data_IF_268295896309
#
_entry.id   IF_268295896309
#
_cell.length_a   1.000
_cell.length_b   1.000
_cell.length_c   1.000
_cell.angle_alpha   90.00
_cell.angle_beta   90.00
_cell.angle_gamma   90.00
#
_symmetry.space_group_name_H-M   'P 1'
#
loop_
_entity.id
_entity.type
_entity.pdbx_description
1 polymer ?
#
# COMPACT_ATOMS: atom_id res chain seq x y z
N UNK A 1 -12.09 -41.32 -3.53
CA UNK A 1 -10.39 -40.23 -3.35
C UNK A 1 -10.57 -39.02 -3.26
N UNK A 2 -9.92 -38.17 -2.39
CA UNK A 2 -11.13 -36.97 -1.61
C UNK A 2 -10.31 -36.07 -2.70
N UNK A 3 -9.34 -36.19 -3.46
CA UNK A 3 -8.34 -35.02 -4.11
C UNK A 3 -8.75 -34.89 -6.01
N UNK A 4 -9.94 -35.53 -5.85
CA UNK A 4 -10.61 -35.50 -7.39
C UNK A 4 -11.29 -34.30 -7.31
N UNK A 5 -10.95 -33.21 -8.40
CA UNK A 5 -11.38 -31.92 -8.81
C UNK A 5 -12.45 -32.17 -9.34
N UNK A 6 -14.02 -31.70 -9.53
CA UNK A 6 -14.82 -32.23 -10.47
C UNK A 6 -15.22 -31.42 -11.35
N UNK A 7 -13.65 -30.72 -11.90
CA UNK A 7 -14.01 -29.28 -12.80
C UNK A 7 -13.46 -30.03 -13.93
N UNK A 8 -14.05 -29.86 -15.58
CA UNK A 8 -12.94 -30.47 -16.65
C UNK A 8 -11.61 -29.43 -17.01
N UNK A 9 -10.58 -30.38 -17.17
CA UNK A 9 -9.50 -29.77 -17.62
C UNK A 9 -9.69 -29.40 -18.69
N UNK A 10 -10.26 -27.51 -18.49
CA UNK A 10 -10.16 -27.06 -20.20
C UNK A 10 -8.79 -26.71 -20.27
N UNK A 11 -8.58 -26.64 -21.74
CA UNK A 11 -6.89 -26.60 -21.92
C UNK A 11 -6.50 -25.03 -21.59
N UNK A 12 -5.64 -24.83 -21.91
CA UNK A 12 -5.41 -23.51 -21.06
C UNK A 12 -5.37 -22.65 -22.48
N UNK A 13 -5.95 -21.69 -22.58
CA UNK A 13 -6.07 -20.52 -23.03
C UNK A 13 -4.47 -19.54 -23.33
N UNK A 14 -4.06 -19.39 -24.38
CA UNK A 14 -2.31 -19.14 -24.85
C UNK A 14 -2.15 -17.79 -24.01
N UNK A 15 -1.26 -17.63 -22.91
CA UNK A 15 -1.17 -16.04 -22.25
C UNK A 15 -0.85 -15.22 -23.21
N UNK A 16 -2.14 -14.47 -23.33
CA UNK A 16 -2.14 -12.85 -23.95
C UNK A 16 -0.62 -12.54 -23.33
N UNK A 17 0.44 -12.08 -23.63
CA UNK A 17 1.24 -11.53 -23.24
C UNK A 17 1.07 -10.26 -22.41
N UNK A 18 0.59 -9.67 -22.07
CA UNK A 18 0.11 -8.01 -21.62
C UNK A 18 1.59 -7.71 -21.03
N UNK A 19 1.47 -6.14 -21.51
CA UNK A 19 3.02 -5.82 -21.77
C UNK A 19 3.65 -5.33 -20.10
N UNK A 20 4.42 -6.04 -19.53
CA UNK A 20 5.10 -6.33 -18.34
C UNK A 20 5.49 -4.77 -18.36
N UNK A 21 4.88 -3.63 -17.39
CA UNK A 21 5.10 -2.54 -17.37
C UNK A 21 6.64 -2.09 -16.58
N UNK A 22 7.76 -2.41 -17.37
CA UNK A 22 8.67 -2.61 -16.34
C UNK A 22 9.16 -1.15 -16.22
N UNK A 23 8.53 -0.46 -15.33
CA UNK A 23 8.97 0.82 -15.39
C UNK A 23 9.42 0.99 -13.98
N UNK A 24 10.83 1.20 -14.38
CA UNK A 24 12.08 0.95 -14.05
C UNK A 24 12.37 0.41 -12.46
N UNK A 25 12.05 -0.67 -12.40
CA UNK A 25 12.81 -1.37 -10.88
C UNK A 25 14.04 -0.63 -10.28
N UNK A 26 13.53 0.54 -9.27
CA UNK A 26 14.67 0.61 -8.79
C UNK A 26 15.53 0.03 -7.86
N UNK A 27 16.72 -0.19 -7.52
CA UNK A 27 17.71 -1.21 -6.70
C UNK A 27 16.79 -1.40 -5.59
N UNK A 28 15.76 -2.61 -5.83
CA UNK A 28 14.76 -3.18 -4.42
C UNK A 28 15.75 -3.14 -3.03
N UNK A 29 15.77 -1.80 -2.22
CA UNK A 29 16.46 -2.73 -0.61
C UNK A 29 15.73 -3.91 -0.37
N UNK A 30 16.57 -4.34 0.89
CA UNK A 30 15.76 -5.46 1.45
C UNK A 30 14.42 -5.50 1.77
N UNK A 31 13.80 -7.15 2.01
CA UNK A 31 12.49 -7.19 2.18
C UNK A 31 11.52 -5.95 3.10
N UNK A 32 12.33 -5.60 4.07
CA UNK A 32 11.80 -4.70 4.80
C UNK A 32 11.19 -3.18 4.25
N UNK A 33 12.40 -3.07 3.20
CA UNK A 33 12.50 -1.49 2.53
C UNK A 33 11.52 -1.73 1.29
N UNK A 34 11.21 -2.51 0.71
CA UNK A 34 10.04 -2.77 -0.35
C UNK A 34 8.41 -2.60 0.18
N UNK A 35 8.46 -3.51 1.52
CA UNK A 35 7.37 -3.33 2.11
C UNK A 35 6.69 -2.29 2.40
N UNK A 36 7.93 -1.28 3.40
CA UNK A 36 7.95 -0.14 3.38
C UNK A 36 7.32 0.90 2.39
N UNK A 37 7.78 0.43 1.10
CA UNK A 37 7.35 1.75 -0.04
C UNK A 37 6.39 1.32 -0.22
N UNK A 38 5.73 -0.25 -0.50
CA UNK A 38 4.02 -0.17 -0.43
C UNK A 38 3.01 0.56 0.73
N UNK A 39 3.29 0.18 1.51
CA UNK A 39 2.53 0.81 2.88
C UNK A 39 2.84 2.09 2.65
N UNK A 40 3.63 2.57 2.40
CA UNK A 40 3.77 4.52 2.09
C UNK A 40 2.89 4.61 0.97
N UNK A 41 2.68 4.18 -0.26
CA UNK A 41 2.20 4.40 -1.19
C UNK A 41 0.74 4.02 -0.69
N UNK A 42 0.33 2.84 -0.33
CA UNK A 42 -1.57 2.45 -0.03
C UNK A 42 -1.94 3.77 0.33
N UNK A 43 -0.91 4.10 1.96
CA UNK A 43 -1.14 5.67 2.90
C UNK A 43 -1.79 6.57 2.11
N UNK A 44 -0.90 6.93 1.39
CA UNK A 44 -0.87 8.00 0.61
C UNK A 44 -2.06 8.38 -0.15
N UNK A 45 -2.57 7.18 -1.13
CA UNK A 45 -3.23 6.51 -1.92
C UNK A 45 -4.64 7.00 -1.01
N UNK A 46 -4.73 6.44 -0.03
CA UNK A 46 -6.14 6.64 0.74
C UNK A 46 -6.46 7.77 1.03
N UNK A 47 -5.33 8.21 1.46
CA UNK A 47 -5.47 9.83 2.16
C UNK A 47 -5.65 10.65 1.29
N UNK A 48 -5.45 10.55 0.55
CA UNK A 48 -5.68 11.53 -1.12
C UNK A 48 -7.29 11.37 -1.89
N UNK A 49 -7.67 9.90 -1.26
CA UNK A 49 -9.18 9.73 -1.68
C UNK A 49 -9.58 9.83 -0.60
N UNK A 50 -9.93 9.89 0.44
CA UNK A 50 -10.31 10.35 1.92
C UNK A 50 -10.52 11.66 2.08
N UNK A 51 -9.72 12.79 1.15
CA UNK A 51 -9.56 14.15 1.68
C UNK A 51 -8.59 14.37 2.77
N UNK A 52 -7.81 13.31 3.38
CA UNK A 52 -6.63 13.41 4.34
C UNK A 52 -7.70 13.11 5.57
N UNK A 53 -8.90 12.34 5.50
CA UNK A 53 -9.45 12.26 6.69
C UNK A 53 -8.94 10.98 7.13
N UNK A 54 -8.25 10.93 7.80
CA UNK A 54 -7.73 9.86 8.67
C UNK A 54 -8.72 8.63 9.77
N UNK A 55 -10.08 9.21 10.51
CA UNK A 55 -10.56 8.34 10.64
C UNK A 55 -11.51 7.75 9.76
N UNK A 56 -11.93 8.16 8.73
CA UNK A 56 -12.46 7.73 7.13
C UNK A 56 -11.80 6.36 6.30
N UNK A 57 -10.50 7.26 6.14
CA UNK A 57 -9.03 6.43 5.55
C UNK A 57 -9.01 4.91 6.62
N UNK A 58 -8.87 4.94 7.89
CA UNK A 58 -8.25 4.09 8.65
C UNK A 58 -10.00 2.54 8.54
N UNK A 59 -11.27 3.04 8.58
CA UNK A 59 -12.23 2.76 8.44
C UNK A 59 -12.03 1.85 6.87
N UNK A 60 -11.73 2.31 5.86
CA UNK A 60 -11.52 1.98 4.55
C UNK A 60 -10.07 1.29 4.57
N UNK A 61 -9.36 0.76 5.04
CA UNK A 61 -8.38 0.31 5.02
C UNK A 61 -8.46 -0.86 6.18
N UNK A 62 -9.39 -0.97 6.96
CA UNK A 62 -9.56 -1.88 8.09
C UNK A 62 -8.67 -1.70 9.03
N UNK A 63 -8.37 -1.01 8.90
CA UNK A 63 -7.28 -0.74 10.16
C UNK A 63 -8.01 0.39 11.77
N UNK A 64 -7.71 -0.12 12.81
CA UNK A 64 -7.79 1.24 13.73
C UNK A 64 -6.87 2.50 13.51
N UNK A 65 -7.95 3.19 14.26
CA UNK A 65 -7.44 4.61 14.03
C UNK A 65 -5.84 4.91 14.49
N UNK A 66 -5.37 4.57 15.41
CA UNK A 66 -4.34 4.24 16.12
C UNK A 66 -3.36 3.52 15.06
N UNK A 67 -3.34 2.60 14.79
CA UNK A 67 -2.63 1.93 13.90
C UNK A 67 -2.43 2.70 12.59
N UNK A 68 -3.12 3.41 12.02
CA UNK A 68 -3.57 4.43 10.86
C UNK A 68 -2.48 4.83 11.02
N UNK A 69 -2.71 5.94 12.66
CA UNK A 69 -2.08 7.11 13.04
C UNK A 69 -0.29 6.86 13.27
N UNK A 70 -0.06 5.47 13.89
CA UNK A 70 1.06 4.71 13.76
C UNK A 70 2.22 5.21 12.44
N UNK A 71 1.37 4.47 11.49
CA UNK A 71 1.76 4.17 10.27
C UNK A 71 2.31 5.67 9.49
N UNK A 72 1.28 6.62 9.44
CA UNK A 72 1.17 7.60 8.98
C UNK A 72 2.93 8.52 9.75
N UNK A 73 2.90 8.43 10.84
CA UNK A 73 4.35 8.63 11.75
C UNK A 73 5.40 8.22 11.24
N UNK A 74 5.12 6.72 11.38
CA UNK A 74 6.32 5.69 10.82
C UNK A 74 6.68 6.19 9.18
N UNK A 75 6.12 6.44 8.20
CA UNK A 75 6.22 7.29 6.93
C UNK A 75 6.50 8.42 6.59
N UNK A 76 6.15 8.95 7.55
CA UNK A 76 6.90 10.49 7.65
C UNK A 76 5.55 11.56 6.44
N UNK A 77 4.29 10.95 6.49
CA UNK A 77 3.09 11.29 5.70
C UNK A 77 2.35 12.03 6.84
N UNK A 78 2.89 12.36 8.27
CA UNK A 78 2.29 13.37 8.68
C UNK A 78 2.12 14.29 8.31
N UNK A 79 0.82 15.29 8.15
CA UNK A 79 1.19 16.73 7.31
C UNK A 79 2.43 17.83 8.69
N UNK A 80 3.35 18.39 7.99
CA UNK A 80 4.46 19.14 7.94
C UNK A 80 3.77 20.04 9.22
N UNK A 81 3.82 19.68 10.87
CA UNK A 81 3.04 20.33 12.25
C UNK A 81 4.43 21.59 11.05
N UNK A 82 3.50 22.79 11.68
CA UNK A 82 4.52 24.05 11.33
C UNK A 82 5.50 24.09 12.74
N UNK A 83 6.42 23.82 12.19
CA UNK A 83 7.94 24.20 13.32
C UNK A 83 7.70 25.36 13.99
N UNK A 84 7.13 25.54 15.36
CA UNK A 84 7.50 26.69 15.66
C UNK A 84 9.10 27.13 15.77
N UNK A 85 8.98 28.59 15.38
CA UNK A 85 10.62 29.35 15.70
C UNK A 85 10.53 29.35 17.13
N UNK A 86 11.66 28.57 17.37
CA UNK A 86 12.37 29.07 18.53
C UNK A 86 13.54 29.92 18.41
N UNK A 87 13.11 31.38 18.53
CA UNK A 87 14.22 32.30 18.53
C UNK A 87 13.64 33.46 18.37
N UNK A 88 13.60 33.81 19.49
CA UNK A 88 14.37 35.48 19.82
C UNK A 88 14.69 35.51 21.25
#
# INVERSE_FOLDING_TARGET
>A
DPFQSPYPDSPPAAPATAPVDTRGEAPLGDFTTRLAQIEKQLLREALREHGEHQGRTAEALGLSYDQLRHLIRKHGLARRARRKKSGA
#
